data_IF_565723202369
#
_entry.id   IF_565723202369
#
_cell.length_a   1.000
_cell.length_b   1.000
_cell.length_c   1.000
_cell.angle_alpha   90.00
_cell.angle_beta   90.00
_cell.angle_gamma   90.00
#
_symmetry.space_group_name_H-M   'P 1'
#
loop_
_entity.id
_entity.type
_entity.pdbx_description
1 polymer ?
#
# COMPACT_ATOMS: atom_id res chain seq x y z
N UNK A 1 -16.09 -12.74 -28.62
CA UNK A 1 -14.84 -12.91 -27.68
C UNK A 1 -15.59 -13.36 -25.91
N UNK A 2 -15.23 -13.71 -25.00
CA UNK A 2 -16.31 -13.79 -24.10
C UNK A 2 -15.70 -12.59 -22.69
N UNK A 3 -16.14 -11.46 -23.42
CA UNK A 3 -15.73 -10.71 -22.25
C UNK A 3 -16.07 -10.54 -20.93
N UNK A 4 -17.05 -11.90 -20.11
CA UNK A 4 -17.06 -12.22 -18.90
C UNK A 4 -16.17 -12.86 -17.92
N UNK A 5 -15.49 -13.88 -19.02
CA UNK A 5 -13.63 -14.25 -19.28
C UNK A 5 -12.59 -13.76 -18.90
N UNK A 6 -12.52 -12.29 -19.81
CA UNK A 6 -11.20 -11.54 -20.00
C UNK A 6 -11.52 -10.76 -18.60
N UNK A 7 -12.06 -10.31 -18.13
CA UNK A 7 -11.97 -9.34 -17.35
C UNK A 7 -11.53 -9.87 -15.26
N UNK A 8 -11.95 -10.69 -15.52
CA UNK A 8 -11.54 -11.07 -14.14
C UNK A 8 -9.91 -11.72 -13.91
N UNK A 9 -9.79 -12.39 -15.11
CA UNK A 9 -8.23 -12.56 -15.42
C UNK A 9 -7.26 -11.31 -15.25
N UNK A 10 -7.47 -10.02 -16.17
CA UNK A 10 -7.06 -9.50 -16.34
C UNK A 10 -6.69 -8.46 -14.75
N UNK A 11 -8.02 -8.82 -13.90
CA UNK A 11 -8.02 -7.80 -12.36
C UNK A 11 -6.93 -8.89 -11.51
N UNK A 12 -7.24 -10.25 -11.83
CA UNK A 12 -6.41 -10.85 -10.90
C UNK A 12 -4.79 -10.69 -11.38
N UNK A 13 -4.70 -11.14 -12.65
CA UNK A 13 -3.38 -10.49 -13.00
C UNK A 13 -2.58 -9.08 -12.31
N UNK A 14 -3.35 -7.93 -12.65
CA UNK A 14 -3.35 -6.44 -12.19
C UNK A 14 -3.06 -6.45 -10.96
N UNK A 15 -4.11 -7.14 -9.62
CA UNK A 15 -4.25 -7.69 -8.51
C UNK A 15 -2.44 -7.66 -8.10
N UNK A 16 -2.38 -9.22 -8.57
CA UNK A 16 -0.71 -9.97 -8.20
C UNK A 16 0.12 -9.20 -8.62
N UNK A 17 0.51 -7.96 -9.72
CA UNK A 17 1.53 -7.32 -9.67
C UNK A 17 1.84 -6.37 -8.77
N UNK A 18 0.50 -6.13 -8.57
CA UNK A 18 0.35 -4.49 -7.70
C UNK A 18 1.11 -5.00 -6.21
N UNK A 19 0.60 -6.40 -6.02
CA UNK A 19 0.84 -6.73 -4.49
C UNK A 19 2.30 -7.23 -4.54
N UNK A 20 2.96 -7.36 -5.81
CA UNK A 20 4.10 -7.62 -5.85
C UNK A 20 5.31 -6.29 -5.73
N UNK A 21 4.62 -5.28 -6.33
CA UNK A 21 5.54 -3.99 -6.45
C UNK A 21 5.16 -3.06 -5.24
N UNK A 22 3.88 -3.67 -4.43
CA UNK A 22 3.80 -2.74 -2.82
C UNK A 22 4.70 -3.57 -1.77
N UNK A 23 4.85 -4.80 -1.96
CA UNK A 23 6.09 -5.51 -1.20
C UNK A 23 7.43 -5.11 -1.41
N UNK A 24 7.81 -4.75 -2.94
CA UNK A 24 9.44 -4.55 -3.09
C UNK A 24 9.25 -3.27 -2.66
N UNK A 25 8.16 -2.32 -2.66
CA UNK A 25 8.36 -0.97 -2.02
C UNK A 25 8.80 -1.07 -1.01
N UNK A 26 7.75 -1.80 -0.09
CA UNK A 26 8.07 -1.65 1.13
C UNK A 26 9.45 -2.10 1.76
N UNK A 27 10.05 -3.16 0.88
CA UNK A 27 11.37 -3.91 1.74
C UNK A 27 12.43 -2.78 0.83
N UNK A 28 12.24 -1.99 -0.22
CA UNK A 28 13.12 -1.06 -0.66
C UNK A 28 12.90 0.25 0.37
N UNK A 29 11.83 0.61 1.11
CA UNK A 29 11.46 1.68 1.94
C UNK A 29 12.56 0.95 3.01
N UNK A 30 12.16 -0.12 3.82
CA UNK A 30 12.94 -0.45 4.92
C UNK A 30 14.29 -0.50 5.18
N UNK A 31 15.12 -1.10 3.65
CA UNK A 31 16.47 -0.85 3.12
C UNK A 31 16.78 0.64 3.01
N UNK A 32 16.30 1.47 2.90
CA UNK A 32 16.35 2.93 2.57
C UNK A 32 16.72 3.82 4.31
N UNK A 33 15.66 3.31 4.81
CA UNK A 33 15.36 3.34 6.55
C UNK A 33 16.77 3.17 7.01
N UNK A 34 17.45 1.96 7.01
CA UNK A 34 18.99 1.18 7.54
C UNK A 34 19.83 2.02 7.04
N UNK A 35 20.01 2.64 5.94
CA UNK A 35 21.21 3.24 4.60
C UNK A 35 21.19 4.57 5.08
N UNK A 36 19.49 5.53 5.67
CA UNK A 36 20.10 6.82 5.79
C UNK A 36 20.03 7.12 7.17
N UNK A 37 21.18 7.13 7.92
CA UNK A 37 21.22 7.55 9.27
C UNK A 37 20.38 8.70 9.91
N UNK A 38 20.00 9.57 8.85
CA UNK A 38 19.40 11.06 9.23
C UNK A 38 18.15 10.15 9.59
N UNK A 39 17.89 10.80 11.40
CA UNK A 39 16.17 10.16 11.80
C UNK A 39 15.56 10.67 10.87
N UNK A 40 15.33 12.12 10.42
CA UNK A 40 14.27 12.83 10.61
C UNK A 40 13.64 12.36 8.87
N UNK A 41 14.39 11.98 8.16
CA UNK A 41 13.63 10.99 6.70
C UNK A 41 13.33 9.69 7.38
N UNK A 42 14.21 8.79 7.95
CA UNK A 42 14.21 7.56 8.09
C UNK A 42 12.66 7.51 9.29
N UNK A 43 12.41 8.26 9.59
CA UNK A 43 10.98 7.96 10.39
C UNK A 43 9.67 8.17 9.19
N UNK A 44 9.82 8.87 8.30
CA UNK A 44 8.67 9.20 7.21
C UNK A 44 8.70 7.58 6.92
N UNK A 45 9.97 7.38 6.03
CA UNK A 45 9.87 6.51 5.27
C UNK A 45 9.68 4.87 5.94
N UNK A 46 9.80 4.91 6.99
CA UNK A 46 9.23 4.02 7.95
C UNK A 46 8.42 3.60 8.21
N UNK A 47 7.19 4.91 8.39
CA UNK A 47 5.83 5.04 8.34
C UNK A 47 4.92 4.61 7.18
N UNK A 48 5.95 5.44 5.89
CA UNK A 48 5.22 4.89 4.39
C UNK A 48 5.54 3.69 3.84
N UNK A 49 6.36 2.45 4.70
CA UNK A 49 6.49 1.39 4.31
C UNK A 49 5.47 0.86 5.11
N UNK A 50 5.28 0.70 6.63
CA UNK A 50 4.26 0.29 6.82
C UNK A 50 2.96 0.47 6.45
N UNK A 51 2.87 1.55 6.01
CA UNK A 51 1.24 1.86 4.65
C UNK A 51 1.20 0.96 3.57
N UNK A 52 2.52 0.68 2.80
CA UNK A 52 3.06 0.43 1.90
C UNK A 52 2.48 -1.26 1.60
N UNK A 53 3.14 -1.69 2.81
CA UNK A 53 2.78 -3.41 3.46
C UNK A 53 1.21 -3.50 3.84
N UNK A 54 0.82 -2.41 4.85
CA UNK A 54 -0.64 -2.75 4.97
C UNK A 54 -1.86 -2.87 3.90
N UNK A 55 -0.86 -2.06 2.65
CA UNK A 55 -1.65 -1.66 1.41
C UNK A 55 -1.79 -2.87 0.70
N UNK A 56 -0.72 -3.98 0.57
CA UNK A 56 -0.12 -5.45 -0.13
C UNK A 56 -0.63 -6.15 0.53
N UNK A 57 -1.41 -6.40 1.95
CA UNK A 57 -2.07 -7.00 2.58
C UNK A 57 -3.77 -6.96 2.06
N UNK A 58 -3.92 -5.29 1.73
CA UNK A 58 -5.72 -5.12 0.93
C UNK A 58 -5.67 -5.73 -0.34
N UNK A 59 -4.76 -6.08 -0.89
CA UNK A 59 -4.77 -5.82 -2.36
C UNK A 59 -4.31 -8.05 -2.33
N UNK A 60 -4.40 -8.21 -1.81
CA UNK A 60 -4.19 -9.99 -1.65
C UNK A 60 -5.39 -10.28 -1.22
N UNK A 61 -6.21 -9.75 -0.35
CA UNK A 61 -7.34 -9.85 0.16
C UNK A 61 -8.27 -9.82 -0.90
N UNK A 62 -8.26 -8.69 -1.50
CA UNK A 62 -9.25 -8.21 -2.83
C UNK A 62 -8.99 -9.56 -3.75
N UNK A 63 -7.70 -9.97 -3.52
CA UNK A 63 -7.62 -11.01 -4.61
C UNK A 63 -8.09 -12.05 -4.58
N UNK A 64 -8.25 -12.53 -3.33
CA UNK A 64 -8.74 -13.86 -2.59
C UNK A 64 -10.32 -13.75 -2.81
N UNK A 65 -10.51 -12.44 -2.88
CA UNK A 65 -12.22 -12.27 -2.78
C UNK A 65 -12.94 -12.55 -4.27
N UNK A 66 -11.89 -11.65 -4.90
CA UNK A 66 -12.47 -12.20 -6.49
C UNK A 66 -12.46 -13.58 -6.94
N UNK A 67 -11.20 -14.24 -6.26
CA UNK A 67 -11.60 -15.99 -6.76
C UNK A 67 -12.77 -16.49 -6.56
N UNK A 68 -12.90 -16.49 -5.06
CA UNK A 68 -14.32 -17.27 -4.46
C UNK A 68 -15.38 -16.67 -4.91
N UNK A 69 -15.45 -15.15 -5.18
CA UNK A 69 -16.65 -14.93 -5.84
C UNK A 69 -17.17 -15.62 -7.10
N UNK A 70 -15.85 -15.54 -8.11
CA UNK A 70 -16.09 -16.82 -9.35
C UNK A 70 -16.14 -17.95 -9.12
N UNK A 71 -15.94 -18.07 -7.96
CA UNK A 71 -16.31 -20.11 -7.89
C UNK A 71 -17.09 -19.99 -7.15
N UNK A 72 -17.91 -19.58 -6.52
CA UNK A 72 -19.16 -19.88 -5.13
C UNK A 72 -20.07 -19.10 -5.88
N UNK A 73 -20.77 -17.67 -6.34
CA UNK A 73 -21.47 -17.16 -6.84
C UNK A 73 -22.23 -16.61 -4.95
N UNK A 74 -21.35 -15.99 -4.41
CA UNK A 74 -21.74 -15.69 -3.03
C UNK A 74 -21.14 -14.23 -3.05
N UNK A 75 -22.34 -13.11 -2.76
CA UNK A 75 -21.72 -11.88 -2.37
C UNK A 75 -21.10 -12.14 -0.81
N UNK A 76 -19.77 -12.09 -0.56
CA UNK A 76 -19.16 -11.93 0.75
C UNK A 76 -19.29 -10.71 1.21
N UNK A 77 -19.80 -10.19 1.77
CA UNK A 77 -20.10 -8.71 2.21
C UNK A 77 -19.09 -8.66 2.96
N UNK A 78 -18.45 -9.54 4.21
CA UNK A 78 -17.78 -9.17 4.96
C UNK A 78 -16.01 -9.22 4.58
N UNK A 79 -15.81 -9.88 3.50
CA UNK A 79 -14.47 -10.01 3.20
C UNK A 79 -14.12 -8.42 2.15
N UNK A 80 -15.33 -7.81 1.51
CA UNK A 80 -15.53 -6.32 1.07
C UNK A 80 -15.20 -5.27 1.99
N UNK A 81 -16.06 -5.74 3.34
CA UNK A 81 -15.47 -4.65 4.32
C UNK A 81 -14.35 -4.71 4.61
N UNK A 82 -13.52 -5.70 5.29
CA UNK A 82 -12.14 -5.86 5.39
C UNK A 82 -11.10 -5.24 4.54
N UNK A 83 -11.44 -5.55 3.36
CA UNK A 83 -10.46 -5.07 2.23
C UNK A 83 -10.46 -3.23 2.15
N UNK A 84 -11.86 -2.95 2.27
CA UNK A 84 -11.59 -1.37 2.22
C UNK A 84 -10.94 -0.88 3.63
N UNK A 85 -11.40 -1.65 4.70
CA UNK A 85 -10.69 -1.21 5.89
C UNK A 85 -9.52 -0.71 5.60
N UNK A 86 -8.58 -2.20 5.23
CA UNK A 86 -7.06 -2.47 5.34
C UNK A 86 -6.97 -0.99 4.31
N UNK A 87 -7.33 -0.82 2.80
CA UNK A 87 -7.48 -0.13 2.07
C UNK A 87 -7.36 1.53 2.29
N UNK A 88 -8.54 2.11 2.79
CA UNK A 88 -7.76 3.12 4.07
C UNK A 88 -7.39 3.43 5.16
N UNK A 89 -6.93 2.81 5.96
CA UNK A 89 -6.09 2.45 7.08
C UNK A 89 -4.23 2.03 6.42
N UNK A 90 -4.43 1.96 5.15
CA UNK A 90 -3.24 1.59 4.69
C UNK A 90 -2.72 3.00 3.86
N UNK A 91 -3.87 3.59 2.94
CA UNK A 91 -3.58 4.91 2.68
C UNK A 91 -3.55 6.11 3.72
N UNK A 92 -4.12 6.37 4.45
CA UNK A 92 -4.02 7.47 5.78
C UNK A 92 -2.51 6.80 6.04
N UNK A 93 -2.31 5.65 6.89
CA UNK A 93 -0.48 5.80 7.03
C UNK A 93 0.59 5.83 6.41
N UNK A 94 0.35 5.52 5.15
CA UNK A 94 1.27 6.74 3.81
C UNK A 94 0.64 8.09 3.99
N UNK A 95 0.15 8.60 3.94
CA UNK A 95 -0.25 10.06 3.75
C UNK A 95 0.20 11.03 5.30
N UNK A 96 0.56 10.25 6.28
CA UNK A 96 0.83 10.86 7.77
C UNK A 96 2.33 10.76 7.31
N UNK A 97 2.51 9.52 6.97
CA UNK A 97 4.28 9.53 6.69
C UNK A 97 4.64 10.66 5.58
N UNK A 98 4.39 10.62 4.60
CA UNK A 98 4.53 12.09 3.40
C UNK A 98 4.20 13.03 4.47
N UNK A 99 3.52 13.60 5.13
CA UNK A 99 2.97 14.55 6.06
C UNK A 99 4.07 15.04 6.75
N UNK A 100 4.59 13.95 7.30
CA UNK A 100 5.63 13.99 8.77
C UNK A 100 7.09 14.10 8.18
N UNK A 101 7.04 13.64 6.60
CA UNK A 101 8.62 14.00 6.18
C UNK A 101 8.29 15.16 5.75
N UNK A 102 7.31 15.64 5.16
CA UNK A 102 7.30 17.19 4.24
C UNK A 102 7.31 17.91 5.53
N UNK A 103 7.11 18.22 6.54
CA UNK A 103 6.92 19.38 7.56
C UNK A 103 8.45 19.30 8.03
N UNK A 104 9.19 18.36 8.33
CA UNK A 104 10.53 18.01 9.21
C UNK A 104 11.30 18.64 7.73
N UNK A 105 11.22 18.63 6.51
CA UNK A 105 11.59 18.97 5.66
C UNK A 105 11.96 20.63 4.95
N UNK A 106 10.61 21.07 5.73
CA UNK A 106 10.40 22.81 5.82
C UNK A 106 11.15 23.53 6.93
N UNK A 107 10.87 22.47 7.88
CA UNK A 107 11.64 23.36 9.07
C UNK A 107 13.23 23.28 9.03
N UNK A 108 14.08 22.21 8.20
CA UNK A 108 15.59 22.44 7.61
C UNK A 108 15.81 22.72 6.66
N UNK A 109 15.02 23.47 5.77
CA UNK A 109 14.95 23.97 5.03
C UNK A 109 15.02 25.40 5.41
N UNK A 110 14.07 26.11 6.50
CA UNK A 110 14.22 27.34 7.23
C UNK A 110 15.66 27.62 7.61
N UNK A 111 15.95 26.78 8.52
CA UNK A 111 17.30 26.93 9.63
C UNK A 111 18.77 26.70 8.56
N UNK A 112 18.69 26.65 7.48
CA UNK A 112 19.81 26.88 6.64
C UNK A 112 19.77 27.90 5.54
N UNK A 113 18.43 28.56 6.20
CA UNK A 113 18.49 30.38 5.22
C UNK A 113 18.55 31.06 6.18
N UNK A 114 19.06 31.21 7.45
CA UNK A 114 18.91 31.95 8.37
C UNK A 114 20.63 31.87 8.55
#
# INVERSE_FOLDING_TARGET
MDYAKLMPILIESASFISAFAAIAAAIIMARFVKKFVTGILAVGFKTIGIGTFVLALAIIADAIDLYIQVSQNQELSLLLLIRQIFFVIGTYIIVIGSKTMGDKLSELSKHKSA
#
